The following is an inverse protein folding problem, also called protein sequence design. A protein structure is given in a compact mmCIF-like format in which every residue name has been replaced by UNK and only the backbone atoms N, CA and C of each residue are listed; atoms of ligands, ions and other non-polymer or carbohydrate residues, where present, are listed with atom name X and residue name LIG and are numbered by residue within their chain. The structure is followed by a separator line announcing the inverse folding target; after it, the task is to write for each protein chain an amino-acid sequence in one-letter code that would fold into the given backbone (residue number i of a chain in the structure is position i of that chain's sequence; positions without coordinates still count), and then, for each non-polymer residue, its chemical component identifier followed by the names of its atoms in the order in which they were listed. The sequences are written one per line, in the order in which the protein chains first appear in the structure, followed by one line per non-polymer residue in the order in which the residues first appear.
data_IF_217170786495
#
_entry.id   IF_217170786495
#
_cell.length_a   1.000
_cell.length_b   1.000
_cell.length_c   1.000
_cell.angle_alpha   90.00
_cell.angle_beta   90.00
_cell.angle_gamma   90.00
#
_symmetry.space_group_name_H-M   'P 1'
#
loop_
_entity.id
_entity.type
_entity.pdbx_description
1 polymer ?
#
# COMPACT_ATOMS: atom_id res chain seq x y z
N UNK A 1 4.46 7.99 3.88
CA UNK A 1 3.46 7.11 3.71
C UNK A 1 1.90 7.56 4.16
N UNK A 2 1.61 8.16 2.84
CA UNK A 2 -0.44 7.99 3.42
C UNK A 2 -0.89 7.51 2.40
N UNK A 3 -2.10 7.24 2.69
CA UNK A 3 -3.20 6.52 2.01
C UNK A 3 -4.72 7.39 2.44
N UNK A 4 -5.81 7.18 1.26
CA UNK A 4 -6.58 7.36 1.10
C UNK A 4 -7.69 7.12 2.57
N UNK A 5 -7.71 6.31 3.04
CA UNK A 5 -8.61 5.01 3.59
C UNK A 5 -7.70 4.42 4.14
N UNK A 6 -8.15 3.39 5.35
CA UNK A 6 -7.29 2.65 6.34
C UNK A 6 -8.53 1.61 6.82
N UNK A 7 -7.90 0.17 6.60
CA UNK A 7 -8.97 -0.69 6.32
C UNK A 7 -9.39 -0.84 8.71
N UNK A 8 -8.25 -0.83 9.00
CA UNK A 8 -7.88 -0.81 10.70
C UNK A 8 -6.90 -0.75 11.18
N UNK A 9 -6.07 -0.36 12.17
CA UNK A 9 -5.21 -0.49 12.73
C UNK A 9 -3.66 -0.97 12.55
N UNK A 10 -4.27 -2.27 12.06
CA UNK A 10 -3.33 -3.41 11.50
C UNK A 10 -2.64 -3.26 10.03
N UNK A 11 -3.13 -2.50 9.39
CA UNK A 11 -3.72 -1.90 7.77
C UNK A 11 -2.80 -0.46 7.46
N UNK A 12 -1.94 -0.17 8.56
CA UNK A 12 -1.44 1.18 7.96
C UNK A 12 -0.84 1.39 6.90
N UNK A 13 -1.07 2.72 6.17
CA UNK A 13 -0.03 3.11 5.16
C UNK A 13 1.68 2.29 5.61
N UNK A 14 2.03 2.55 6.59
CA UNK A 14 3.11 2.86 6.65
C UNK A 14 3.71 1.19 7.08
N UNK A 15 2.69 0.43 6.73
CA UNK A 15 2.90 -1.46 7.13
C UNK A 15 2.85 -1.61 5.59
N UNK A 16 2.46 -1.15 4.05
CA UNK A 16 2.69 -0.97 3.19
C UNK A 16 3.96 -0.87 2.25
N UNK A 17 4.93 -1.08 2.99
CA UNK A 17 6.54 -1.23 2.75
C UNK A 17 7.11 -2.57 2.05
N UNK A 18 7.49 -2.65 1.25
CA UNK A 18 8.07 -3.86 0.61
C UNK A 18 8.84 -4.79 1.46
N UNK A 19 8.72 -6.31 1.87
CA UNK A 19 9.09 -6.82 2.96
C UNK A 19 8.91 -6.27 4.66
N UNK A 20 7.27 -5.62 4.32
CA UNK A 20 6.91 -5.76 5.52
C UNK A 20 6.62 -6.65 6.75
N UNK A 21 6.61 -6.72 7.67
CA UNK A 21 6.97 -7.86 8.70
C UNK A 21 6.36 -7.81 10.03
N UNK A 22 6.26 -6.25 10.45
CA UNK A 22 4.93 -6.07 11.28
C UNK A 22 3.48 -6.59 10.99
N UNK A 23 2.56 -6.95 12.06
CA UNK A 23 1.13 -7.25 11.78
C UNK A 23 0.92 -7.60 10.44
N UNK A 24 0.05 -7.56 9.69
CA UNK A 24 0.09 -8.03 8.15
C UNK A 24 0.64 -8.10 7.34
N UNK A 25 1.56 -6.59 7.75
CA UNK A 25 2.66 -6.19 6.45
C UNK A 25 2.65 -6.07 5.29
N UNK A 26 1.45 -5.23 5.23
CA UNK A 26 0.52 -4.61 4.41
C UNK A 26 -0.17 -3.67 4.61
N UNK A 27 -0.96 -2.62 3.49
CA UNK A 27 -1.85 -1.89 3.84
C UNK A 27 -3.10 -2.06 2.81
N UNK A 28 -4.39 -1.81 3.69
CA UNK A 28 -5.38 -2.32 3.05
C UNK A 28 -6.46 -1.15 3.25
N UNK A 29 -7.38 -0.94 2.09
CA UNK A 29 -8.31 0.56 2.16
C UNK A 29 -9.00 -0.34 3.16
N UNK A 30 -10.14 0.69 3.31
CA UNK A 30 -11.29 0.66 4.37
C UNK A 30 -12.50 0.04 3.38
N UNK A 31 -12.83 -0.32 2.68
CA UNK A 31 -13.30 -1.14 1.30
C UNK A 31 -12.90 -1.56 0.11
N UNK A 32 -13.29 -2.97 -0.28
CA UNK A 32 -12.64 -3.62 -1.71
C UNK A 32 -13.74 -2.99 -2.59
N UNK A 33 -14.98 -2.14 -2.59
CA UNK A 33 -15.28 -1.54 -3.97
C UNK A 33 -15.05 -0.50 -4.52
N UNK A 34 -14.30 0.27 -3.90
CA UNK A 34 -14.13 1.97 -4.12
C UNK A 34 -12.64 1.09 -4.81
N UNK A 35 -12.46 2.27 -6.13
CA UNK A 35 -11.59 1.72 -6.98
C UNK A 35 -10.70 3.34 -7.10
N UNK A 36 -10.65 4.35 -5.91
CA UNK A 36 -10.40 5.51 -6.18
C UNK A 36 -9.26 5.57 -4.45
N UNK A 37 -9.12 4.56 -3.94
CA UNK A 37 -8.10 4.24 -3.14
C UNK A 37 -7.21 4.43 -3.58
N UNK A 38 -5.99 4.87 -2.35
CA UNK A 38 -4.31 5.03 -3.29
C UNK A 38 -3.81 4.98 -2.03
N UNK A 39 -3.07 4.52 -2.09
CA UNK A 39 -1.29 4.31 -1.11
C UNK A 39 -0.26 5.63 -1.75
N UNK A 40 -0.01 6.38 -0.82
CA UNK A 40 1.02 7.77 -1.79
C UNK A 40 2.32 7.32 -0.92
N UNK A 41 3.40 7.66 -1.65
CA UNK A 41 4.61 7.63 -0.89
C UNK A 41 4.68 9.41 -0.94
N UNK A 42 4.66 10.16 0.01
CA UNK A 42 4.97 11.34 0.84
C UNK A 42 6.40 11.95 0.72
N UNK A 43 6.74 12.29 0.29
CA UNK A 43 7.95 12.80 -0.02
C UNK A 43 9.55 12.08 -0.67
N UNK A 44 9.83 11.86 -1.77
CA UNK A 44 10.89 10.89 -2.45
C UNK A 44 12.46 12.45 -2.06
N UNK A 45 11.92 13.39 -1.52
CA UNK A 45 12.76 14.19 -1.27
C UNK A 45 13.49 15.21 -2.29
N UNK A 46 13.24 14.98 -3.66
CA UNK A 46 13.81 15.28 -4.90
C UNK A 46 13.32 14.87 -5.74
N UNK A 47 13.28 15.72 -7.38
CA UNK A 47 12.91 14.94 -8.42
C UNK A 47 13.28 13.42 -9.25
N UNK A 48 12.70 12.52 -8.88
CA UNK A 48 13.20 11.32 -9.39
C UNK A 48 12.91 10.60 -10.35
N UNK A 49 13.34 10.23 -11.31
CA UNK A 49 12.88 9.90 -12.72
C UNK A 49 12.69 8.16 -11.98
N UNK A 50 10.77 7.54 -11.99
CA UNK A 50 10.88 6.44 -11.44
C UNK A 50 10.42 5.52 -13.04
N UNK A 51 11.46 4.01 -12.75
CA UNK A 51 11.56 3.78 -13.93
C UNK A 51 10.91 2.75 -14.29
N UNK A 52 10.20 1.66 -12.28
CA UNK A 52 9.20 0.44 -12.56
C UNK A 52 9.00 0.59 -10.90
N UNK A 53 7.19 -0.04 -10.43
CA UNK A 53 6.63 -0.02 -9.23
C UNK A 53 6.78 -1.90 -9.26
N UNK A 54 7.28 -2.13 -7.41
CA UNK A 54 6.98 -3.06 -7.10
C UNK A 54 6.02 -3.31 -6.11
N UNK A 55 5.17 -4.35 -6.45
CA UNK A 55 4.07 -4.66 -5.37
C UNK A 55 4.17 -5.84 -4.70
N UNK A 56 3.17 -5.90 -3.81
CA UNK A 56 3.65 -7.23 -2.79
C UNK A 56 2.05 -7.23 -2.01
N UNK A 57 1.83 -8.40 -1.78
CA UNK A 57 0.58 -8.44 -0.91
C UNK A 57 0.60 -8.13 0.34
N UNK A 58 -0.30 -8.34 1.36
CA UNK A 58 0.02 -8.47 2.55
C UNK A 58 0.47 -10.14 3.24
N UNK A 59 0.66 -10.40 4.44
CA UNK A 59 1.67 -11.44 4.97
C UNK A 59 0.50 -12.76 5.14
N UNK A 60 -0.07 -12.69 5.89
CA UNK A 60 -0.87 -13.33 6.67
C UNK A 60 -2.40 -14.14 6.05
N UNK A 61 -2.86 -13.09 5.06
CA UNK A 61 -3.92 -13.90 4.02
C UNK A 61 -3.35 -13.70 3.04
N UNK A 62 -4.59 -14.33 1.81
CA UNK A 62 -3.96 -14.84 0.64
C UNK A 62 -4.87 -13.61 -0.50
N UNK A 63 -3.99 -12.35 0.25
CA UNK A 63 -4.79 -10.91 -0.56
C UNK A 63 -3.81 -10.56 -1.10
N UNK A 64 -4.04 -9.55 -2.22
CA UNK A 64 -3.08 -8.92 -3.23
C UNK A 64 -3.39 -8.29 -4.09
N UNK A 65 -3.24 -6.42 -4.75
CA UNK A 65 -3.57 -6.03 -5.95
C UNK A 65 -3.15 -7.00 -7.04
N UNK A 66 -3.99 -6.93 -8.02
CA UNK A 66 -3.78 -7.91 -9.33
C UNK A 66 -3.67 -6.32 -10.64
N UNK A 67 -4.55 -5.46 -10.12
CA UNK A 67 -4.84 -4.28 -11.48
C UNK A 67 -4.42 -3.11 -10.33
N UNK A 68 -3.29 -2.18 -11.32
CA UNK A 68 -3.46 -0.57 -10.17
C UNK A 68 -3.02 0.21 -11.55
N UNK A 69 -3.41 1.43 -11.00
CA UNK A 69 -2.56 2.90 -11.78
C UNK A 69 -1.73 3.53 -10.92
N UNK A 70 -0.85 4.20 -11.52
CA UNK A 70 -0.50 5.41 -11.34
C UNK A 70 0.01 7.22 -11.44
#
# INVERSE_FOLDING_TARGET
MTASTVFDTRFYPFYGRLHENRVYGGWCPETVTDRTDYLQVVDMGAMLSVCAVATQGEKINNEWTTNYKL
#
